data_IF_762042563782
#
_entry.id   IF_762042563782
#
_cell.length_a   1.000
_cell.length_b   1.000
_cell.length_c   1.000
_cell.angle_alpha   90.00
_cell.angle_beta   90.00
_cell.angle_gamma   90.00
#
_symmetry.space_group_name_H-M   'P 1'
#
loop_
_entity.id
_entity.type
_entity.pdbx_description
1 polymer ?
#
# COMPACT_ATOMS: atom_id res chain seq x y z
N UNK A 1 -41.88 -24.84 -25.10
CA UNK A 1 -41.58 -23.19 -24.61
C UNK A 1 -40.79 -23.62 -24.01
N UNK A 2 -38.98 -23.60 -24.35
CA UNK A 2 -37.89 -23.60 -23.62
C UNK A 2 -37.87 -22.22 -22.89
N UNK A 3 -38.45 -21.81 -21.94
CA UNK A 3 -37.93 -20.45 -21.34
C UNK A 3 -35.82 -20.65 -21.74
N UNK A 4 -35.43 -19.49 -22.63
CA UNK A 4 -33.99 -19.34 -22.68
C UNK A 4 -33.80 -18.40 -21.18
N UNK A 5 -33.32 -18.94 -20.04
CA UNK A 5 -32.67 -18.67 -18.81
C UNK A 5 -31.34 -17.91 -19.69
N UNK A 6 -31.52 -16.56 -20.12
CA UNK A 6 -30.61 -15.53 -20.13
C UNK A 6 -29.48 -15.51 -19.12
N UNK A 7 -28.10 -15.69 -18.97
CA UNK A 7 -27.26 -15.62 -17.89
C UNK A 7 -27.18 -14.20 -17.44
N UNK A 8 -27.21 -14.10 -16.35
CA UNK A 8 -27.45 -12.56 -15.29
C UNK A 8 -25.89 -12.85 -14.89
N UNK A 9 -25.31 -11.62 -14.93
CA UNK A 9 -24.04 -11.35 -14.13
C UNK A 9 -23.94 -9.95 -12.96
N UNK A 10 -24.05 -10.28 -11.61
CA UNK A 10 -23.54 -10.12 -10.73
C UNK A 10 -22.24 -8.96 -10.41
N UNK A 11 -21.97 -8.02 -10.02
CA UNK A 11 -20.80 -7.11 -9.73
C UNK A 11 -21.19 -6.09 -8.35
N UNK A 12 -20.02 -6.88 -7.60
CA UNK A 12 -20.00 -6.35 -6.27
C UNK A 12 -20.75 -6.37 -5.30
N UNK A 13 -21.67 -7.65 -5.51
CA UNK A 13 -22.84 -7.95 -4.60
C UNK A 13 -23.76 -8.50 -5.06
N UNK A 14 -24.99 -9.61 -4.84
CA UNK A 14 -25.95 -10.13 -5.50
C UNK A 14 -27.08 -9.58 -4.54
N UNK A 15 -27.79 -8.99 -5.07
CA UNK A 15 -29.07 -9.17 -4.73
C UNK A 15 -30.48 -8.79 -5.71
N UNK A 16 -30.74 -10.32 -6.19
CA UNK A 16 -31.92 -10.56 -7.03
C UNK A 16 -32.56 -11.46 -6.41
N UNK A 17 -34.04 -11.67 -7.07
CA UNK A 17 -34.69 -13.01 -6.61
C UNK A 17 -33.88 -14.02 -6.98
N UNK A 18 -33.39 -14.84 -6.56
CA UNK A 18 -33.26 -16.47 -6.68
C UNK A 18 -31.80 -16.48 -6.60
N UNK A 19 -31.13 -15.70 -6.60
CA UNK A 19 -29.48 -15.38 -6.52
C UNK A 19 -29.02 -14.80 -5.08
N UNK A 20 -28.57 -15.41 -4.10
CA UNK A 20 -28.42 -15.11 -2.85
C UNK A 20 -26.48 -15.22 -2.54
N UNK A 21 -25.78 -14.50 -1.57
CA UNK A 21 -24.59 -14.32 -1.36
C UNK A 21 -24.31 -14.23 0.38
N UNK A 22 -23.80 -15.32 0.81
CA UNK A 22 -23.51 -15.07 2.59
C UNK A 22 -21.99 -13.81 2.53
N UNK A 23 -21.33 -14.03 1.59
CA UNK A 23 -20.04 -13.00 0.99
C UNK A 23 -20.38 -11.82 1.65
N UNK A 24 -19.43 -11.04 2.30
CA UNK A 24 -19.26 -9.43 1.97
C UNK A 24 -19.63 -8.89 0.24
N UNK A 25 -20.15 -8.05 -0.14
CA UNK A 25 -19.86 -7.60 -1.21
C UNK A 25 -18.72 -6.53 -1.43
N UNK A 26 -18.26 -6.13 -2.11
CA UNK A 26 -16.89 -5.38 -2.78
C UNK A 26 -17.62 -3.78 -2.04
N UNK A 27 -15.90 -3.49 -1.21
CA UNK A 27 -16.17 -2.69 -0.87
C UNK A 27 -14.32 -1.55 -2.00
N UNK A 28 -15.20 -0.90 -2.56
CA UNK A 28 -14.15 -0.02 -3.48
C UNK A 28 -14.56 -0.22 -4.99
N UNK A 29 -13.69 -0.09 -6.08
CA UNK A 29 -14.10 0.23 -7.25
C UNK A 29 -13.83 -1.32 -8.35
N UNK A 30 -14.35 -1.06 -9.46
CA UNK A 30 -14.13 -1.69 -10.35
C UNK A 30 -14.70 -0.51 -11.94
N UNK A 31 -13.69 -1.39 -12.84
CA UNK A 31 -13.35 -0.80 -13.97
C UNK A 31 -12.68 -1.42 -15.12
N UNK A 32 -12.80 -1.14 -16.24
CA UNK A 32 -12.09 -1.74 -17.66
C UNK A 32 -13.03 -2.98 -18.03
N UNK A 33 -14.34 -3.38 -17.74
CA UNK A 33 -15.37 -4.70 -18.02
C UNK A 33 -14.80 -4.88 -19.21
N UNK A 34 -14.83 -6.05 -19.88
CA UNK A 34 -14.68 -6.44 -21.27
C UNK A 34 -15.22 -8.04 -21.27
N UNK A 35 -16.47 -7.53 -22.42
CA UNK A 35 -17.02 -9.38 -22.36
C UNK A 35 -16.59 -9.50 -23.99
N UNK A 36 -15.98 -10.24 -24.46
CA UNK A 36 -15.27 -10.80 -25.54
C UNK A 36 -14.68 -9.68 -26.10
N UNK A 37 -14.77 -8.67 -27.22
CA UNK A 37 -13.73 -7.67 -27.66
C UNK A 37 -14.71 -6.64 -27.81
N UNK A 38 -15.72 -6.54 -26.34
CA UNK A 38 -16.65 -5.21 -26.33
C UNK A 38 -16.29 -4.81 -24.72
N UNK A 39 -15.49 -3.64 -25.06
CA UNK A 39 -15.46 -3.19 -23.65
C UNK A 39 -16.76 -2.37 -23.25
N UNK A 40 -17.38 -2.59 -22.05
CA UNK A 40 -18.39 -2.24 -21.33
C UNK A 40 -18.37 -0.87 -20.98
N UNK A 41 -19.14 0.06 -22.08
CA UNK A 41 -19.04 1.72 -21.14
C UNK A 41 -20.02 1.40 -20.34
N UNK A 42 -20.10 1.54 -19.01
CA UNK A 42 -21.28 2.02 -17.95
C UNK A 42 -21.81 3.21 -17.96
N UNK A 43 -20.70 4.79 -18.30
CA UNK A 43 -21.46 5.71 -18.94
C UNK A 43 -23.02 5.73 -19.31
N UNK A 44 -22.88 4.78 -20.60
CA UNK A 44 -24.24 5.14 -21.43
C UNK A 44 -25.49 3.94 -20.22
N UNK A 45 -25.40 3.25 -19.56
CA UNK A 45 -25.98 2.19 -18.42
C UNK A 45 -26.54 2.64 -17.21
N UNK A 46 -26.74 3.98 -17.59
CA UNK A 46 -27.47 4.46 -16.70
C UNK A 46 -28.90 4.30 -16.13
N UNK A 47 -29.18 3.40 -17.35
CA UNK A 47 -30.61 2.64 -17.32
C UNK A 47 -30.39 1.05 -15.96
N UNK A 48 -29.51 1.14 -15.92
CA UNK A 48 -29.34 -0.23 -15.17
C UNK A 48 -30.15 0.26 -13.28
N UNK A 49 -30.61 -1.09 -12.79
CA UNK A 49 -30.91 -1.00 -11.12
C UNK A 49 -29.16 -0.36 -10.34
N UNK A 50 -28.55 0.27 -10.42
CA UNK A 50 -28.10 0.69 -9.69
C UNK A 50 -28.25 0.68 -8.30
N UNK A 51 -27.83 -0.36 -7.47
CA UNK A 51 -28.43 -0.12 -5.92
C UNK A 51 -27.77 1.01 -5.46
N UNK A 52 -28.54 1.75 -4.04
CA UNK A 52 -28.23 2.90 -3.34
C UNK A 52 -26.54 2.93 -3.06
N UNK A 53 -26.11 2.00 -2.95
CA UNK A 53 -24.58 2.20 -2.51
C UNK A 53 -23.56 2.19 -3.38
N UNK A 54 -24.02 2.03 -4.92
CA UNK A 54 -23.19 2.83 -6.39
C UNK A 54 -23.07 4.09 -6.64
N UNK A 55 -22.10 4.29 -7.22
CA UNK A 55 -21.95 6.10 -7.12
C UNK A 55 -20.95 5.96 -8.50
N UNK A 56 -21.56 6.75 -9.57
CA UNK A 56 -19.99 7.06 -10.40
C UNK A 56 -19.27 7.74 -10.82
N UNK A 57 -17.66 7.05 -11.04
CA UNK A 57 -16.36 7.50 -11.07
C UNK A 57 -15.45 6.35 -9.66
N UNK A 58 -14.79 6.38 -9.89
CA UNK A 58 -13.65 6.31 -8.81
C UNK A 58 -12.62 7.00 -8.82
N UNK A 59 -12.52 7.70 -7.56
CA UNK A 59 -11.05 8.84 -7.38
C UNK A 59 -10.29 7.74 -6.59
N UNK A 60 -9.54 7.41 -7.02
CA UNK A 60 -7.85 6.61 -6.09
C UNK A 60 -7.61 7.86 -5.77
N UNK A 61 -6.99 8.69 -4.61
CA UNK A 61 -6.47 9.15 -4.01
C UNK A 61 -4.59 8.55 -5.00
N UNK A 62 -4.44 7.26 -4.80
CA UNK A 62 -3.10 6.78 -5.11
C UNK A 62 -2.60 7.10 -7.11
N UNK A 63 -4.20 6.84 -7.54
CA UNK A 63 -4.05 6.85 -9.07
C UNK A 63 -3.93 9.02 -9.23
N UNK A 64 -4.56 9.68 -8.50
CA UNK A 64 -4.83 11.33 -8.61
C UNK A 64 -3.67 11.65 -8.38
N UNK A 65 -2.66 11.28 -7.21
CA UNK A 65 -1.77 12.21 -6.66
C UNK A 65 -0.41 11.27 -7.11
N UNK A 66 0.39 10.89 -8.28
CA UNK A 66 1.64 10.29 -7.93
C UNK A 66 2.67 10.98 -6.88
N UNK A 67 2.20 11.84 -5.95
CA UNK A 67 2.97 12.14 -4.57
C UNK A 67 2.31 12.01 -3.42
N UNK A 68 1.48 11.68 -3.17
CA UNK A 68 0.91 10.88 -2.05
C UNK A 68 1.65 10.09 -1.13
N UNK A 69 2.35 9.20 -1.74
CA UNK A 69 3.57 8.58 -0.89
C UNK A 69 4.93 8.93 -2.03
N UNK A 70 5.44 9.95 -1.07
CA UNK A 70 6.90 10.11 -1.27
C UNK A 70 7.95 9.35 -1.66
N UNK A 71 9.24 9.36 -2.22
CA UNK A 71 10.45 8.63 -1.85
C UNK A 71 10.15 7.16 -2.13
N UNK A 72 9.39 7.04 -3.10
CA UNK A 72 8.88 5.03 -3.68
C UNK A 72 7.94 4.78 -2.20
N UNK A 73 7.77 5.28 -1.79
CA UNK A 73 6.60 4.52 -1.07
C UNK A 73 5.21 4.07 -1.62
N UNK A 74 4.93 2.80 -1.08
CA UNK A 74 4.10 2.32 -1.92
C UNK A 74 2.54 2.67 -1.70
N UNK A 75 1.67 3.27 -2.24
CA UNK A 75 0.39 3.60 -2.15
C UNK A 75 -0.73 2.75 -2.05
N UNK A 76 -1.50 2.50 -1.13
CA UNK A 76 -2.48 1.80 -1.11
C UNK A 76 -4.12 2.68 -0.52
N UNK A 77 -5.05 2.36 -1.35
CA UNK A 77 -6.43 3.65 -1.37
C UNK A 77 -7.50 2.65 -0.08
N UNK A 78 -7.63 3.02 0.66
CA UNK A 78 -8.97 3.11 1.66
C UNK A 78 -10.35 3.29 1.59
N UNK A 79 -10.86 2.39 1.05
CA UNK A 79 -12.55 3.25 0.47
C UNK A 79 -13.51 3.02 1.81
N UNK A 80 -13.39 3.25 2.93
CA UNK A 80 -14.56 3.02 3.68
C UNK A 80 -14.24 4.23 4.76
N UNK A 81 -13.32 5.15 4.18
CA UNK A 81 -12.82 6.16 4.84
C UNK A 81 -13.49 7.24 4.45
N UNK A 82 -14.33 8.29 5.56
CA UNK A 82 -14.91 9.69 5.19
C UNK A 82 -13.62 10.85 5.01
N UNK A 83 -12.73 10.39 5.56
CA UNK A 83 -11.35 11.51 5.92
C UNK A 83 -10.40 11.57 4.69
N UNK A 84 -10.27 12.63 4.35
CA UNK A 84 -9.02 12.99 3.27
C UNK A 84 -7.58 12.00 3.68
N UNK A 85 -7.25 11.94 4.89
CA UNK A 85 -6.15 11.39 5.34
C UNK A 85 -6.16 10.06 5.61
N UNK A 86 -7.81 9.54 5.70
CA UNK A 86 -7.59 8.35 5.97
C UNK A 86 -8.30 7.12 4.71
N UNK A 87 -8.20 8.00 3.41
CA UNK A 87 -8.29 7.19 2.27
C UNK A 87 -7.69 6.77 1.59
N UNK A 88 -6.32 6.95 2.02
CA UNK A 88 -5.19 5.93 1.48
C UNK A 88 -3.96 5.55 2.47
N UNK A 89 -3.22 4.53 2.49
CA UNK A 89 -2.33 4.21 3.22
C UNK A 89 -1.04 4.30 2.45
N UNK A 90 0.09 4.55 2.87
CA UNK A 90 1.62 4.78 2.67
C UNK A 90 2.26 3.48 3.29
N UNK A 91 3.01 2.71 2.34
CA UNK A 91 3.56 1.83 2.81
C UNK A 91 5.07 2.15 2.84
N UNK A 92 6.10 2.67 3.84
CA UNK A 92 7.00 3.38 3.61
C UNK A 92 8.46 2.17 4.18
N UNK A 93 8.34 0.75 3.72
CA UNK A 93 8.73 -0.38 4.64
C UNK A 93 10.39 -0.52 3.83
N UNK A 94 10.19 0.08 2.75
CA UNK A 94 11.03 -0.21 1.22
C UNK A 94 11.74 1.44 1.67
N UNK A 95 11.75 1.83 2.04
CA UNK A 95 12.45 3.47 1.87
C UNK A 95 13.00 3.77 3.04
N UNK A 96 13.65 4.92 3.04
CA UNK A 96 14.43 5.55 4.02
C UNK A 96 13.77 6.15 4.86
N UNK A 97 12.27 6.65 4.60
CA UNK A 97 11.69 8.32 5.43
C UNK A 97 10.53 7.06 6.09
N UNK A 98 9.69 8.07 6.53
CA UNK A 98 8.59 7.78 7.60
C UNK A 98 7.67 8.94 7.30
N UNK A 99 6.28 8.72 8.10
CA UNK A 99 5.16 9.63 8.19
C UNK A 99 4.07 8.69 7.37
N UNK A 100 2.93 9.88 7.07
CA UNK A 100 2.12 10.10 6.50
C UNK A 100 2.00 9.85 5.09
N UNK A 101 2.94 10.23 4.49
CA UNK A 101 3.61 10.46 3.35
C UNK A 101 4.51 9.79 2.55
N UNK A 102 5.90 9.23 3.50
CA UNK A 102 6.86 8.58 3.30
C UNK A 102 8.29 9.83 3.10
N UNK A 103 7.53 10.99 3.87
CA UNK A 103 8.85 12.47 3.65
C UNK A 103 9.28 13.00 4.45
N UNK A 104 9.06 12.38 5.96
CA UNK A 104 9.68 12.56 6.85
C UNK A 104 10.85 11.57 6.97
N UNK A 105 12.27 12.85 7.12
CA UNK A 105 13.64 11.98 6.87
C UNK A 105 14.10 11.90 8.30
N UNK A 106 14.65 10.57 8.93
CA UNK A 106 15.38 10.75 9.92
C UNK A 106 16.68 10.21 9.91
N UNK A 107 18.24 11.38 9.65
CA UNK A 107 19.34 10.64 9.13
C UNK A 107 20.35 11.68 10.20
N UNK A 108 21.50 11.10 10.59
CA UNK A 108 22.10 11.42 10.68
C UNK A 108 23.95 11.67 10.33
N UNK A 109 24.60 12.88 10.84
CA UNK A 109 25.44 13.12 10.20
C UNK A 109 26.98 12.71 10.74
N UNK A 110 27.65 12.03 10.25
CA UNK A 110 29.38 11.71 10.73
C UNK A 110 30.36 12.38 10.19
N UNK A 111 31.35 13.10 11.56
CA UNK A 111 31.92 13.56 10.94
C UNK A 111 33.67 12.96 10.90
N UNK A 112 33.50 11.68 11.07
CA UNK A 112 34.34 10.72 11.16
C UNK A 112 35.72 10.62 12.13
N UNK A 113 35.27 10.99 12.88
CA UNK A 113 35.75 10.81 14.49
C UNK A 113 35.33 9.80 15.03
N UNK A 114 35.64 8.82 16.36
CA UNK A 114 35.53 7.62 17.01
C UNK A 114 34.35 7.64 17.44
N UNK A 115 33.41 8.77 17.25
CA UNK A 115 31.40 9.60 17.66
C UNK A 115 31.19 8.32 16.84
N UNK A 116 30.29 7.30 17.61
CA UNK A 116 29.58 6.52 17.20
C UNK A 116 28.07 6.30 17.65
N UNK A 117 26.87 5.80 17.42
CA UNK A 117 25.33 5.88 17.85
C UNK A 117 25.53 4.04 18.27
N UNK A 118 25.45 3.85 19.80
CA UNK A 118 25.36 2.60 20.13
C UNK A 118 23.44 2.64 20.59
N UNK A 119 23.20 1.31 20.23
CA UNK A 119 21.38 1.06 20.64
C UNK A 119 21.96 -0.17 21.82
N UNK A 120 21.32 -0.13 22.75
CA UNK A 120 21.18 -0.91 23.76
C UNK A 120 20.33 -1.69 24.26
N UNK A 121 20.10 -2.63 24.93
CA UNK A 121 19.05 -3.30 25.28
C UNK A 121 17.99 -3.88 24.26
N UNK A 122 18.38 -4.49 23.16
CA UNK A 122 17.16 -4.58 21.74
C UNK A 122 16.78 -6.35 22.45
N UNK A 123 16.89 -6.50 23.24
CA UNK A 123 16.80 -8.33 23.89
C UNK A 123 15.11 -8.44 23.72
N UNK A 124 14.26 -7.40 23.34
CA UNK A 124 13.46 -7.36 22.74
C UNK A 124 12.76 -8.16 21.15
N UNK A 125 13.61 -8.39 20.12
CA UNK A 125 13.97 -9.02 19.28
C UNK A 125 14.47 -10.48 18.82
N UNK A 126 14.97 -11.00 20.13
CA UNK A 126 15.56 -12.27 20.55
C UNK A 126 15.00 -13.31 19.86
N UNK A 127 13.41 -13.46 19.56
CA UNK A 127 12.95 -14.27 19.27
C UNK A 127 11.94 -14.25 17.55
N UNK A 128 13.01 -13.54 16.93
CA UNK A 128 12.54 -13.04 15.38
C UNK A 128 13.74 -12.97 14.42
N UNK A 129 13.59 -13.24 13.08
CA UNK A 129 14.63 -13.01 12.33
C UNK A 129 14.94 -11.88 12.32
N UNK A 130 16.71 -11.39 12.86
CA UNK A 130 16.64 -9.91 12.72
C UNK A 130 17.22 -9.50 11.08
N UNK A 131 16.48 -8.28 11.09
CA UNK A 131 16.66 -7.76 9.47
C UNK A 131 16.67 -6.08 9.96
N UNK A 132 18.01 -6.06 9.13
CA UNK A 132 18.49 -4.68 9.28
C UNK A 132 18.61 -3.94 8.05
N UNK A 133 18.06 -2.65 7.54
CA UNK A 133 18.16 -2.11 6.55
C UNK A 133 18.35 -0.71 6.84
N UNK A 134 19.18 0.01 5.84
CA UNK A 134 19.65 1.35 5.77
C UNK A 134 20.40 1.97 4.69
N UNK A 135 19.90 3.29 4.47
CA UNK A 135 20.67 4.12 3.95
C UNK A 135 21.89 4.77 4.02
N UNK A 136 22.79 4.83 3.35
CA UNK A 136 24.33 5.60 3.96
C UNK A 136 24.54 5.91 1.93
N UNK A 137 25.68 7.49 2.91
CA UNK A 137 26.14 7.83 1.49
C UNK A 137 27.48 8.37 2.59
N UNK A 138 28.82 8.31 1.78
CA UNK A 138 30.20 8.86 2.18
C UNK A 138 30.73 8.93 0.98
N UNK A 139 31.97 10.35 1.06
CA UNK A 139 33.02 10.47 0.71
C UNK A 139 34.66 10.35 1.10
N UNK A 140 34.95 9.48 1.17
CA UNK A 140 36.18 9.31 1.51
C UNK A 140 37.37 9.16 0.93
N UNK A 141 38.46 9.83 1.15
CA UNK A 141 39.56 9.41 0.20
C UNK A 141 39.89 8.01 0.42
N UNK A 142 41.14 8.03 -0.90
CA UNK A 142 41.54 6.51 -1.04
C UNK A 142 43.08 6.07 0.11
N UNK A 143 42.55 6.16 1.36
CA UNK A 143 43.59 5.52 2.16
C UNK A 143 42.57 5.31 3.43
N UNK A 144 41.63 5.72 4.00
CA UNK A 144 40.92 5.30 5.35
C UNK A 144 39.90 4.37 5.54
N UNK A 145 39.98 3.46 6.07
CA UNK A 145 38.95 2.23 6.88
C UNK A 145 37.90 2.85 7.88
N UNK A 146 36.99 2.94 6.85
CA UNK A 146 35.64 4.02 7.92
C UNK A 146 35.03 2.36 8.35
N UNK A 147 34.41 2.66 9.45
CA UNK A 147 33.41 1.69 10.22
C UNK A 147 31.86 2.15 9.87
N UNK A 148 31.12 1.60 9.50
CA UNK A 148 29.63 1.38 9.39
C UNK A 148 29.00 0.97 10.15
N UNK A 149 28.87 -0.32 10.06
CA UNK A 149 28.31 -1.07 11.12
C UNK A 149 29.03 -2.42 11.53
N UNK A 150 28.69 -1.86 13.34
CA UNK A 150 29.43 -2.95 14.40
C UNK A 150 28.12 -4.05 14.88
N UNK A 151 27.78 -4.80 14.45
CA UNK A 151 27.14 -5.77 14.95
C UNK A 151 27.53 -6.65 16.02
N UNK A 152 27.35 -6.61 17.55
CA UNK A 152 27.75 -7.37 18.56
C UNK A 152 26.58 -8.29 19.27
N UNK A 153 27.12 -9.65 18.68
CA UNK A 153 25.92 -10.97 19.05
C UNK A 153 26.03 -11.09 20.12
N UNK A 154 25.41 -11.09 21.36
CA UNK A 154 25.76 -11.79 22.81
C UNK A 154 26.06 -13.72 22.56
N UNK A 155 26.55 -13.92 22.62
CA UNK A 155 27.11 -15.28 22.26
C UNK A 155 27.25 -15.39 24.53
N UNK A 156 26.37 -15.38 24.63
CA UNK A 156 25.93 -16.10 25.84
C UNK A 156 26.50 -18.14 25.62
N UNK A 157 27.72 -18.06 25.49
CA UNK A 157 27.96 -19.76 26.05
C UNK A 157 27.80 -19.58 27.69
#
# INVERSE_FOLDING_TARGET
MIYSIAPEIFIGGVKSYGATSNLPGLIGCFRGLRINETIMNFSDVISWNLGNGVTHGCKSKCDERSEVCRNGGSCSDTFNSTSEEGSFVCNCEGTSYIGLHCDEEIAYTFNGREDGIGLTGWSFLYNETLRISFAFRSESFESVSNLLLFLKLNNTR
#
